data_IF_097127469155
#
_entry.id   IF_097127469155
#
_cell.length_a   1.000
_cell.length_b   1.000
_cell.length_c   1.000
_cell.angle_alpha   90.00
_cell.angle_beta   90.00
_cell.angle_gamma   90.00
#
_symmetry.space_group_name_H-M   'P 1'
#
loop_
_entity.id
_entity.type
_entity.pdbx_description
1 polymer ?
#
# COMPACT_ATOMS: atom_id res chain seq x y z
N UNK A 1 -20.81 28.27 15.03
CA UNK A 1 -19.95 27.64 13.30
C UNK A 1 -18.80 26.43 14.55
N UNK A 2 -19.45 25.93 14.89
CA UNK A 2 -18.44 24.49 15.17
C UNK A 2 -17.03 24.48 14.63
N UNK A 3 -15.66 24.82 14.97
CA UNK A 3 -14.78 24.38 14.51
C UNK A 3 -15.17 22.57 14.81
N UNK A 4 -15.55 21.60 13.53
CA UNK A 4 -14.64 20.52 14.03
C UNK A 4 -13.09 20.59 13.49
N UNK A 5 -13.02 19.91 15.28
CA UNK A 5 -11.40 19.33 15.42
C UNK A 5 -11.70 18.84 13.90
N UNK A 6 -10.83 18.51 12.93
CA UNK A 6 -10.39 17.71 11.53
C UNK A 6 -9.23 16.80 11.82
N UNK A 7 -9.40 15.85 13.82
CA UNK A 7 -8.15 14.70 13.84
C UNK A 7 -8.99 14.27 12.64
N UNK A 8 -7.58 13.48 12.23
CA UNK A 8 -7.72 12.28 10.89
C UNK A 8 -7.57 10.77 11.96
N UNK A 9 -8.82 10.31 11.16
CA UNK A 9 -9.29 8.86 11.73
C UNK A 9 -8.60 8.18 12.11
N UNK A 10 -8.35 7.55 13.16
CA UNK A 10 -7.81 6.67 14.16
C UNK A 10 -8.24 5.22 14.03
N UNK A 11 -9.24 4.89 13.74
CA UNK A 11 -10.12 3.13 13.65
C UNK A 11 -10.31 3.00 12.27
N UNK A 12 -10.57 2.07 11.60
CA UNK A 12 -11.83 1.50 10.44
C UNK A 12 -12.95 1.93 10.74
N UNK A 13 -13.84 1.61 11.87
CA UNK A 13 -15.32 2.47 12.18
C UNK A 13 -15.21 4.20 11.69
N UNK A 14 -14.47 4.92 11.82
CA UNK A 14 -14.16 6.29 12.06
C UNK A 14 -13.65 6.48 10.87
N UNK A 15 -12.98 5.86 10.13
CA UNK A 15 -13.05 5.81 8.09
C UNK A 15 -14.04 6.03 7.57
N UNK A 16 -14.74 4.60 7.75
CA UNK A 16 -16.03 3.99 6.79
C UNK A 16 -17.16 5.15 7.30
N UNK A 17 -16.84 5.49 8.48
CA UNK A 17 -18.36 6.40 9.05
C UNK A 17 -18.23 8.13 8.50
N UNK A 18 -17.32 8.41 8.35
CA UNK A 18 -16.43 9.38 7.99
C UNK A 18 -16.73 9.76 6.51
N UNK A 19 -16.22 8.63 5.81
CA UNK A 19 -16.41 8.56 4.13
C UNK A 19 -17.89 8.32 3.55
N UNK A 20 -19.21 7.51 4.61
CA UNK A 20 -20.74 7.22 4.62
C UNK A 20 -21.12 8.72 4.16
N UNK A 21 -20.81 9.42 5.83
CA UNK A 21 -21.18 10.75 6.27
C UNK A 21 -20.78 11.73 4.74
N UNK A 22 -20.34 11.53 4.02
CA UNK A 22 -20.04 12.81 3.09
C UNK A 22 -21.04 12.33 2.13
N UNK A 23 -22.21 11.56 1.96
CA UNK A 23 -22.76 11.05 1.62
C UNK A 23 -23.12 11.10 -0.08
N UNK A 24 -22.34 11.99 -0.71
CA UNK A 24 -22.44 11.86 -2.54
C UNK A 24 -21.31 11.48 -3.23
N UNK A 25 -21.57 10.78 -4.25
CA UNK A 25 -20.93 9.82 -5.19
C UNK A 25 -19.93 8.41 -4.90
N UNK A 26 -18.92 8.12 -5.53
CA UNK A 26 -18.42 7.24 -5.38
C UNK A 26 -17.64 6.23 -4.25
N UNK A 27 -17.03 7.43 -3.24
CA UNK A 27 -16.66 6.95 -2.05
C UNK A 27 -17.53 6.51 -1.62
N UNK A 28 -18.46 6.89 -0.94
CA UNK A 28 -19.89 6.28 -0.26
C UNK A 28 -20.06 4.88 -0.63
N UNK A 29 -19.83 4.57 -1.70
CA UNK A 29 -20.15 3.13 -2.20
C UNK A 29 -18.81 2.04 -1.93
N UNK A 30 -17.82 2.42 -2.05
CA UNK A 30 -16.37 1.84 -1.46
C UNK A 30 -16.42 1.66 -0.18
N UNK A 31 -16.77 3.16 0.49
CA UNK A 31 -16.91 2.80 1.86
C UNK A 31 -17.76 2.23 2.62
N UNK A 32 -19.09 1.63 1.75
CA UNK A 32 -20.11 0.79 2.11
C UNK A 32 -19.59 -1.09 1.75
N UNK A 33 -19.09 -1.48 0.94
CA UNK A 33 -18.10 -2.54 0.29
C UNK A 33 -17.35 -2.50 0.91
N UNK A 34 -16.19 -1.57 1.37
CA UNK A 34 -14.84 -1.91 2.42
C UNK A 34 -15.63 -2.62 4.23
N UNK A 35 -16.56 -1.97 4.46
CA UNK A 35 -17.11 -1.99 5.84
C UNK A 35 -18.16 -3.41 5.62
N UNK A 36 -18.55 -3.92 4.67
CA UNK A 36 -18.90 -5.32 4.44
C UNK A 36 -17.98 -6.26 4.48
N UNK A 37 -16.89 -6.01 3.56
CA UNK A 37 -15.64 -6.82 3.57
C UNK A 37 -14.81 -7.13 4.72
N UNK A 38 -14.90 -6.02 6.00
CA UNK A 38 -13.79 -5.71 6.72
C UNK A 38 -14.92 -6.53 7.82
N UNK A 39 -16.39 -6.56 8.30
CA UNK A 39 -16.80 -6.77 9.22
C UNK A 39 -16.40 -8.59 9.35
N UNK A 40 -17.00 -8.98 10.39
CA UNK A 40 -16.95 -10.34 11.29
C UNK A 40 -18.75 -11.02 11.49
N UNK A 41 -19.13 -12.21 10.53
CA UNK A 41 -18.68 -11.87 9.52
C UNK A 41 -18.41 -11.43 7.97
N UNK A 42 -17.66 -11.29 7.42
CA UNK A 42 -17.29 -10.08 6.42
C UNK A 42 -17.33 -10.75 5.02
N UNK A 43 -17.70 -10.15 3.56
CA UNK A 43 -17.67 -10.71 2.23
C UNK A 43 -16.66 -11.21 1.65
N UNK A 44 -16.29 -11.56 1.09
CA UNK A 44 -15.22 -11.77 -0.14
C UNK A 44 -14.58 -11.26 -0.72
N UNK A 45 -12.89 -11.02 -1.18
CA UNK A 45 -12.30 -10.20 -1.85
C UNK A 45 -13.26 -9.59 -3.04
N UNK A 46 -13.25 -11.46 -3.84
CA UNK A 46 -14.09 -11.75 -5.19
C UNK A 46 -15.42 -10.84 -4.81
N UNK A 47 -16.00 -11.12 -3.81
CA UNK A 47 -17.50 -10.21 -3.96
C UNK A 47 -17.51 -9.10 -4.17
N UNK A 48 -16.52 -8.26 -3.34
CA UNK A 48 -16.34 -7.36 -2.91
C UNK A 48 -15.78 -6.23 -4.06
N UNK A 49 -14.77 -6.98 -4.86
CA UNK A 49 -14.21 -6.54 -6.40
C UNK A 49 -15.32 -6.62 -7.24
N UNK A 50 -16.37 -7.60 -7.64
CA UNK A 50 -17.67 -7.96 -8.44
C UNK A 50 -18.79 -6.73 -8.04
N UNK A 51 -18.99 -6.44 -6.69
CA UNK A 51 -19.41 -5.09 -6.62
C UNK A 51 -19.20 -4.37 -6.88
N UNK A 52 -17.99 -3.58 -7.01
CA UNK A 52 -17.05 -2.39 -7.46
C UNK A 52 -17.49 -2.31 -8.72
N UNK A 53 -17.22 -3.60 -9.34
CA UNK A 53 -17.54 -3.46 -10.99
C UNK A 53 -19.00 -3.62 -11.14
N UNK A 54 -19.74 -3.86 -10.65
CA UNK A 54 -21.15 -3.70 -10.80
C UNK A 54 -21.57 -1.93 -10.24
N UNK A 55 -21.04 -1.48 -9.20
CA UNK A 55 -21.57 -0.47 -9.26
C UNK A 55 -20.86 0.99 -9.69
N UNK A 56 -19.49 0.47 -10.69
CA UNK A 56 -19.14 0.83 -11.75
C UNK A 56 -19.79 1.00 -13.25
N UNK A 57 -20.30 0.25 -13.16
CA UNK A 57 -21.18 -0.44 -14.19
C UNK A 57 -22.24 0.49 -14.25
N UNK A 58 -23.18 0.02 -13.77
CA UNK A 58 -24.40 -0.19 -13.36
C UNK A 58 -25.27 1.67 -12.14
N UNK A 59 -23.82 1.90 -11.52
CA UNK A 59 -24.39 3.25 -11.24
C UNK A 59 -23.30 4.24 -11.65
N UNK A 60 -22.20 4.61 -11.51
CA UNK A 60 -21.35 5.52 -12.36
C UNK A 60 -21.40 5.59 -13.55
N UNK A 61 -20.77 4.77 -14.43
CA UNK A 61 -21.15 4.89 -15.80
C UNK A 61 -22.46 5.32 -16.58
N UNK A 62 -23.47 4.46 -15.48
CA UNK A 62 -24.96 4.89 -16.34
C UNK A 62 -25.46 6.44 -16.38
N UNK A 63 -24.77 7.19 -15.31
CA UNK A 63 -25.38 8.72 -14.91
C UNK A 63 -24.53 9.25 -15.87
N UNK A 64 -23.54 9.38 -16.50
CA UNK A 64 -22.83 10.14 -17.19
C UNK A 64 -23.52 10.49 -18.50
N UNK A 65 -23.73 11.43 -18.87
CA UNK A 65 -24.74 11.32 -20.13
C UNK A 65 -24.05 11.12 -21.67
N UNK A 66 -23.06 11.76 -21.66
CA UNK A 66 -22.03 11.47 -23.30
C UNK A 66 -20.88 11.52 -22.88
N UNK A 67 -20.56 9.61 -23.16
CA UNK A 67 -19.02 9.46 -23.61
C UNK A 67 -18.44 9.34 -24.84
N UNK A 68 -18.41 10.80 -24.77
CA UNK A 68 -17.24 11.40 -25.80
C UNK A 68 -15.80 10.72 -25.23
N UNK A 69 -14.72 9.67 -26.11
CA UNK A 69 -14.09 9.09 -25.44
C UNK A 69 -12.77 10.11 -24.52
N UNK A 70 -12.83 11.09 -24.48
CA UNK A 70 -11.89 12.14 -23.49
C UNK A 70 -12.61 12.30 -22.33
N UNK A 71 -14.07 12.73 -22.31
CA UNK A 71 -14.70 12.44 -20.65
C UNK A 71 -14.68 11.14 -20.05
N UNK A 72 -15.14 9.77 -20.67
CA UNK A 72 -14.95 8.88 -20.33
C UNK A 72 -13.66 7.96 -19.20
N UNK A 73 -12.37 8.77 -20.20
CA UNK A 73 -11.15 8.23 -19.09
C UNK A 73 -10.95 9.13 -18.13
N UNK A 74 -11.40 10.40 -18.17
CA UNK A 74 -11.18 11.02 -17.02
C UNK A 74 -12.38 10.36 -15.82
N UNK A 75 -13.52 9.99 -16.20
CA UNK A 75 -14.28 9.61 -15.43
C UNK A 75 -14.10 8.76 -14.60
N UNK A 76 -13.59 7.54 -15.89
CA UNK A 76 -12.96 6.01 -15.07
C UNK A 76 -11.81 6.52 -14.04
N UNK A 77 -10.75 7.49 -14.75
CA UNK A 77 -9.81 7.77 -13.38
C UNK A 77 -10.48 8.30 -12.17
N UNK A 78 -11.11 8.92 -12.20
CA UNK A 78 -12.11 9.85 -10.81
C UNK A 78 -12.48 8.86 -9.74
N UNK A 79 -13.17 7.76 -10.18
CA UNK A 79 -14.12 6.37 -10.11
C UNK A 79 -12.47 6.00 -9.37
N UNK A 80 -11.74 5.41 -10.33
CA UNK A 80 -10.94 4.56 -9.56
C UNK A 80 -10.06 5.03 -8.47
N UNK A 81 -9.62 6.48 -8.66
CA UNK A 81 -9.30 7.48 -7.59
C UNK A 81 -9.88 7.27 -6.23
N UNK A 82 -11.37 7.82 -6.30
CA UNK A 82 -12.18 7.66 -4.95
C UNK A 82 -12.08 6.78 -4.28
N UNK A 83 -11.57 4.94 -5.27
CA UNK A 83 -11.84 3.78 -4.48
C UNK A 83 -10.25 4.05 -3.88
N UNK A 84 -8.98 4.27 -4.51
CA UNK A 84 -8.05 3.85 -3.87
C UNK A 84 -7.94 4.84 -2.88
N UNK A 85 -8.23 6.14 -2.55
CA UNK A 85 -8.17 6.87 -1.37
C UNK A 85 -8.90 6.21 -0.45
N UNK A 86 -9.96 5.44 -0.49
CA UNK A 86 -10.80 5.09 0.64
C UNK A 86 -9.79 3.48 1.18
N UNK A 87 -9.06 3.15 0.29
CA UNK A 87 -7.97 1.81 0.37
C UNK A 87 -6.98 2.42 1.18
N UNK A 88 -6.71 3.75 0.74
CA UNK A 88 -5.64 3.49 1.26
C UNK A 88 -5.75 4.36 3.06
N UNK A 89 -6.73 5.03 2.98
CA UNK A 89 -7.06 5.47 4.54
C UNK A 89 -7.38 4.50 5.32
N UNK A 90 -7.87 3.24 4.85
CA UNK A 90 -9.00 1.90 5.54
C UNK A 90 -6.97 1.72 5.95
N UNK A 91 -6.13 1.20 5.11
CA UNK A 91 -4.78 1.03 4.81
C UNK A 91 -3.49 1.35 6.40
N UNK A 92 -4.13 2.84 6.38
CA UNK A 92 -3.09 3.36 7.50
C UNK A 92 -3.73 3.22 8.89
N UNK A 93 -5.36 2.76 9.15
CA UNK A 93 -5.75 2.40 10.33
C UNK A 93 -5.20 0.94 10.86
N UNK A 94 -5.66 -0.14 9.94
CA UNK A 94 -5.76 -1.16 9.64
C UNK A 94 -4.21 -1.33 10.46
N UNK A 95 -3.80 -2.27 11.28
CA UNK A 95 -2.01 -2.48 12.06
C UNK A 95 -1.78 -3.70 11.34
N UNK A 96 -0.16 -3.05 10.86
CA UNK A 96 0.11 -3.98 9.93
C UNK A 96 0.18 -5.57 9.81
N UNK A 97 0.14 -6.29 10.86
CA UNK A 97 0.15 -7.41 11.25
C UNK A 97 -1.20 -7.87 11.33
N UNK A 98 -2.55 -6.96 11.20
CA UNK A 98 -3.90 -7.41 10.57
C UNK A 98 -4.15 -8.22 9.26
N UNK A 99 -4.89 -9.17 9.36
CA UNK A 99 -5.45 -9.82 8.18
C UNK A 99 -6.14 -9.29 7.60
N UNK A 100 -6.44 -8.25 8.02
CA UNK A 100 -7.55 -7.14 6.77
C UNK A 100 -6.46 -6.82 6.14
N UNK A 101 -5.34 -6.28 5.97
CA UNK A 101 -4.76 -5.34 5.17
C UNK A 101 -4.14 -6.84 3.93
N UNK A 102 -4.48 -8.61 4.33
CA UNK A 102 -4.52 -9.19 3.08
C UNK A 102 -5.81 -8.86 2.33
N UNK A 103 -6.37 -8.81 3.18
CA UNK A 103 -8.12 -8.74 2.26
C UNK A 103 -7.94 -7.16 1.80
N UNK A 104 -7.43 -6.29 1.89
CA UNK A 104 -7.76 -5.21 1.17
C UNK A 104 -6.84 -5.09 -0.46
N UNK A 105 -5.53 -5.96 -0.31
CA UNK A 105 -4.61 -6.36 -1.18
C UNK A 105 -5.48 -7.56 -2.18
N UNK A 106 -6.16 -8.00 -1.63
CA UNK A 106 -6.93 -9.54 -2.34
C UNK A 106 -7.75 -8.81 -2.68
N UNK A 107 -8.54 -8.06 -2.47
CA UNK A 107 -9.88 -7.50 -3.34
C UNK A 107 -9.06 -6.56 -4.33
N UNK A 108 -7.89 -5.98 -4.56
CA UNK A 108 -7.18 -5.08 -5.56
C UNK A 108 -6.93 -6.31 -6.40
N UNK A 109 -6.34 -7.31 -6.24
CA UNK A 109 -5.85 -8.51 -7.22
C UNK A 109 -6.96 -9.20 -7.83
N UNK A 110 -8.27 -9.11 -6.90
CA UNK A 110 -9.57 -9.68 -7.42
C UNK A 110 -9.88 -8.81 -8.61
N UNK A 111 -9.99 -7.64 -8.76
CA UNK A 111 -10.60 -6.14 -9.79
C UNK A 111 -9.57 -6.71 -10.88
N UNK A 112 -8.46 -6.89 -10.56
CA UNK A 112 -7.13 -6.98 -11.80
C UNK A 112 -8.21 -8.42 -12.51
N UNK A 113 -8.65 -9.36 -12.60
CA UNK A 113 -8.93 -10.42 -12.87
C UNK A 113 -10.18 -10.61 -13.35
N UNK A 114 -11.42 -9.43 -13.46
CA UNK A 114 -12.16 -9.21 -13.88
C UNK A 114 -11.95 -8.70 -15.40
N UNK A 115 -13.17 -9.53 -16.34
CA UNK A 115 -12.67 -9.45 -17.77
C UNK A 115 -12.82 -7.96 -18.20
N UNK A 116 -12.04 -7.83 -19.13
CA UNK A 116 -12.16 -6.51 -19.73
C UNK A 116 -13.42 -6.43 -20.57
N UNK A 117 -13.90 -4.81 -20.20
CA UNK A 117 -14.93 -4.08 -20.59
C UNK A 117 -15.27 -3.80 -21.86
N UNK A 118 -16.27 -3.57 -22.38
CA UNK A 118 -16.27 -3.11 -24.37
C UNK A 118 -15.93 -1.66 -23.85
N UNK A 119 -15.05 -1.20 -24.63
CA UNK A 119 -14.85 0.20 -24.77
C UNK A 119 -15.70 0.91 -25.83
N UNK A 120 -16.12 2.10 -25.88
CA UNK A 120 -16.92 3.03 -26.85
C UNK A 120 -16.25 3.16 -28.21
N UNK A 121 -15.04 3.15 -27.89
CA UNK A 121 -13.75 2.81 -29.38
C UNK A 121 -14.15 1.65 -30.30
N UNK A 122 -14.43 1.47 -31.36
CA UNK A 122 -14.72 0.26 -32.00
C UNK A 122 -13.89 -0.10 -31.90
N UNK A 123 -13.66 -1.61 -31.48
CA UNK A 123 -12.30 -2.87 -31.74
C UNK A 123 -11.66 -2.45 -30.50
N UNK A 124 -11.46 -1.55 -29.37
CA UNK A 124 -11.14 -1.53 -28.18
C UNK A 124 -11.61 -1.91 -27.03
N UNK A 125 -10.67 -3.12 -26.12
CA UNK A 125 -11.28 -3.15 -25.07
C UNK A 125 -10.73 -2.31 -23.70
N UNK A 126 -11.85 -1.61 -22.84
CA UNK A 126 -11.22 -1.30 -21.78
C UNK A 126 -11.15 -1.58 -20.30
N UNK A 127 -9.29 -2.38 -19.84
CA UNK A 127 -9.51 -3.30 -18.81
C UNK A 127 -8.72 -1.94 -17.74
N UNK A 128 -9.72 -1.19 -16.92
CA UNK A 128 -9.21 0.06 -16.83
C UNK A 128 -8.23 -0.46 -15.06
N UNK A 129 -8.58 -1.86 -14.80
CA UNK A 129 -8.15 -2.44 -13.48
C UNK A 129 -6.41 -2.99 -13.64
N UNK A 130 -6.67 -3.07 -15.25
CA UNK A 130 -5.25 -4.28 -15.99
C UNK A 130 -4.25 -3.22 -16.12
N UNK A 131 -4.26 -2.05 -16.59
CA UNK A 131 -3.01 -1.26 -16.83
C UNK A 131 -3.97 0.22 -16.36
N UNK A 132 -3.76 0.21 -15.10
CA UNK A 132 -3.88 1.18 -13.71
C UNK A 132 -2.89 2.00 -13.17
N UNK A 133 -2.53 3.37 -14.04
CA UNK A 133 -2.00 4.02 -13.75
C UNK A 133 -2.39 5.06 -12.34
N UNK A 134 -3.57 5.15 -12.39
CA UNK A 134 -4.12 5.92 -10.89
C UNK A 134 -4.11 5.37 -9.41
N UNK A 135 -3.98 3.80 -9.86
CA UNK A 135 -2.80 3.24 -8.61
C UNK A 135 -1.45 3.64 -8.54
N UNK A 136 -0.84 3.82 -9.19
CA UNK A 136 0.20 4.37 -8.81
C UNK A 136 0.47 5.61 -8.43
N UNK A 137 -0.30 7.04 -9.25
CA UNK A 137 -0.38 8.10 -8.53
C UNK A 137 -0.80 8.18 -7.26
N UNK A 138 -1.91 7.41 -6.73
CA UNK A 138 -2.54 7.63 -5.44
C UNK A 138 -1.57 6.83 -4.50
N UNK A 139 -0.84 6.06 -4.55
CA UNK A 139 -0.30 5.03 -4.07
C UNK A 139 1.42 6.30 -3.69
N UNK A 140 1.64 7.23 -4.76
CA UNK A 140 2.65 7.95 -4.37
C UNK A 140 2.24 9.36 -3.83
N UNK A 141 0.96 9.64 -4.00
CA UNK A 141 0.81 10.85 -2.90
C UNK A 141 0.47 9.92 -1.81
N UNK A 142 -0.13 8.79 -1.53
CA UNK A 142 -0.16 8.74 -0.13
C UNK A 142 1.06 8.20 0.63
N UNK A 143 2.14 7.77 -0.41
CA UNK A 143 3.35 7.83 0.76
C UNK A 143 3.77 8.71 0.94
N UNK A 144 4.13 9.86 -0.41
CA UNK A 144 4.85 11.20 0.41
C UNK A 144 4.05 11.87 1.60
N UNK A 145 2.86 11.69 1.66
CA UNK A 145 1.78 12.46 2.82
C UNK A 145 2.02 11.74 4.13
N UNK A 146 2.29 10.09 4.15
CA UNK A 146 2.28 10.24 5.37
C UNK A 146 3.71 9.72 5.81
N UNK A 147 4.74 9.90 4.88
CA UNK A 147 6.32 9.70 5.39
C UNK A 147 6.82 10.62 6.81
N UNK A 148 7.14 9.95 8.02
CA UNK A 148 7.32 11.02 9.15
C UNK A 148 8.96 11.16 8.68
N UNK A 149 8.71 12.69 9.09
CA UNK A 149 9.85 13.54 9.09
C UNK A 149 10.25 13.81 10.83
N UNK A 150 11.48 14.26 10.85
CA UNK A 150 12.04 14.91 12.33
C UNK A 150 10.20 15.00 13.09
N UNK A 151 10.47 15.03 14.39
CA UNK A 151 9.15 15.46 15.04
C UNK A 151 8.78 16.62 14.97
N UNK A 152 9.67 17.91 14.63
CA UNK A 152 9.59 19.35 14.86
C UNK A 152 8.55 19.59 16.00
N UNK A 153 7.52 20.44 15.50
CA UNK A 153 6.71 20.95 16.65
C UNK A 153 5.67 19.96 17.50
N UNK A 154 5.58 19.02 16.73
CA UNK A 154 4.44 18.17 16.57
C UNK A 154 4.73 17.69 18.10
N UNK A 155 3.30 17.52 18.60
CA UNK A 155 3.21 16.42 19.97
C UNK A 155 3.86 15.62 20.00
N UNK A 156 4.33 14.80 20.99
CA UNK A 156 4.78 13.35 20.51
C UNK A 156 3.60 12.44 20.35
N UNK A 157 2.64 12.28 21.06
CA UNK A 157 1.46 11.63 20.68
C UNK A 157 0.72 11.53 18.87
N UNK A 158 0.92 12.96 18.43
CA UNK A 158 0.59 12.85 17.06
C UNK A 158 1.60 12.47 16.24
N UNK A 159 3.55 12.46 16.67
CA UNK A 159 3.98 12.07 15.92
C UNK A 159 3.90 10.61 15.72
N UNK A 160 4.03 9.92 17.06
CA UNK A 160 3.52 8.69 17.44
C UNK A 160 2.76 8.30 16.37
N UNK A 161 1.29 8.58 16.50
CA UNK A 161 0.02 8.14 15.61
C UNK A 161 0.68 8.37 14.19
N UNK A 162 1.29 9.19 13.34
CA UNK A 162 2.09 9.50 12.03
C UNK A 162 2.92 8.56 11.56
N UNK A 163 4.01 7.95 12.66
CA UNK A 163 4.54 6.94 12.93
C UNK A 163 3.91 5.62 12.36
N UNK A 164 2.78 5.42 13.33
CA UNK A 164 1.96 3.89 12.89
C UNK A 164 1.24 4.07 12.01
N UNK A 165 0.94 4.97 11.68
CA UNK A 165 0.15 4.72 10.44
C UNK A 165 0.86 4.84 9.30
N UNK A 166 2.17 5.54 9.13
CA UNK A 166 2.99 5.42 8.19
C UNK A 166 3.48 3.44 7.83
N UNK A 167 3.93 3.12 9.23
CA UNK A 167 4.14 1.24 9.15
C UNK A 167 2.88 0.30 8.70
N UNK A 168 1.88 1.11 8.92
CA UNK A 168 0.62 0.46 8.26
C UNK A 168 0.20 0.67 6.74
N UNK A 169 0.83 1.88 6.48
CA UNK A 169 0.68 1.88 4.69
C UNK A 169 1.88 1.58 4.48
N UNK A 170 2.84 1.48 4.70
CA UNK A 170 4.09 0.93 3.98
C UNK A 170 3.90 -1.07 3.97
N UNK A 171 3.30 -1.27 5.04
CA UNK A 171 3.18 -2.59 5.09
C UNK A 171 2.06 -2.97 4.19
N UNK A 172 1.07 -2.37 3.48
CA UNK A 172 0.40 -2.23 2.67
C UNK A 172 1.00 -2.58 1.34
N UNK A 173 1.49 -1.18 1.23
CA UNK A 173 2.43 -1.04 -0.42
C UNK A 173 3.21 -2.05 -0.17
N UNK A 174 4.03 -2.33 0.34
CA UNK A 174 4.67 -3.51 0.42
C UNK A 174 4.23 -5.13 -0.06
N UNK A 175 3.01 -5.06 0.56
CA UNK A 175 2.53 -6.49 0.22
C UNK A 175 1.52 -6.43 -1.32
N UNK A 176 1.21 -5.30 -1.25
CA UNK A 176 0.89 -5.06 -2.65
C UNK A 176 2.27 -4.99 -3.80
N UNK A 177 3.15 -4.55 -3.82
CA UNK A 177 4.29 -4.75 -4.51
C UNK A 177 4.98 -6.24 -4.52
N UNK A 178 4.76 -6.92 -3.46
CA UNK A 178 4.90 -8.24 -3.55
C UNK A 178 3.83 -9.48 -3.97
N UNK A 179 2.74 -8.99 -4.53
CA UNK A 179 1.73 -9.15 -5.46
C UNK A 179 2.09 -9.12 -6.54
N UNK A 180 2.76 -8.48 -7.30
CA UNK A 180 2.94 -8.18 -8.84
C UNK A 180 2.11 -6.80 -8.69
N UNK A 181 1.49 -5.79 -8.11
CA UNK A 181 0.07 -4.85 -7.90
C UNK A 181 1.41 -3.59 -9.03
N UNK A 182 2.11 -3.55 -8.96
CA UNK A 182 3.18 -2.71 -9.13
C UNK A 182 4.05 -3.03 -10.46
N UNK A 183 3.88 -3.76 -10.71
CA UNK A 183 5.01 -4.45 -12.32
C UNK A 183 5.30 -3.54 -12.90
N UNK A 184 4.24 -3.11 -13.46
CA UNK A 184 3.77 -2.29 -15.07
C UNK A 184 4.29 -1.18 -14.83
N UNK A 185 4.66 -0.55 -13.74
CA UNK A 185 4.98 1.30 -13.42
C UNK A 185 6.42 0.96 -13.75
N UNK A 186 6.89 2.15 -14.33
CA UNK A 186 8.79 2.36 -13.71
C UNK A 186 8.89 2.54 -12.54
N UNK A 187 8.26 3.19 -11.96
CA UNK A 187 8.76 3.34 -10.57
C UNK A 187 8.39 2.22 -9.24
N UNK A 188 8.08 1.25 -9.72
CA UNK A 188 7.20 0.38 -9.14
C UNK A 188 7.74 -0.28 -7.88
N UNK A 189 9.24 0.11 -7.85
CA UNK A 189 10.36 -0.19 -6.57
C UNK A 189 11.00 1.29 -5.94
N UNK A 190 10.58 2.21 -6.42
CA UNK A 190 10.86 3.56 -6.14
C UNK A 190 10.56 3.53 -4.33
N UNK A 191 8.87 2.99 -3.62
CA UNK A 191 9.01 2.79 -2.67
C UNK A 191 10.20 2.00 -1.81
N UNK A 192 9.99 0.63 -1.92
CA UNK A 192 11.57 0.09 -1.05
C UNK A 192 13.13 0.45 -1.32
N UNK A 193 13.20 1.34 -1.96
CA UNK A 193 14.18 1.77 -2.71
C UNK A 193 14.74 3.00 -1.73
N UNK A 194 13.74 3.73 -1.31
CA UNK A 194 13.75 5.26 0.08
C UNK A 194 13.57 4.51 1.33
N UNK A 195 12.57 3.60 1.34
CA UNK A 195 12.10 3.19 3.01
C UNK A 195 13.31 2.12 3.14
N UNK A 196 13.98 0.98 2.80
CA UNK A 196 14.92 0.18 3.16
C UNK A 196 15.78 0.58 3.79
N UNK A 197 16.36 1.80 2.79
CA UNK A 197 18.10 2.60 2.72
C UNK A 197 17.45 3.47 4.06
N UNK A 198 16.29 3.98 4.41
CA UNK A 198 15.91 4.69 5.92
C UNK A 198 16.17 4.03 6.90
N UNK A 199 15.49 2.64 6.59
CA UNK A 199 15.66 2.04 8.09
C UNK A 199 16.83 1.40 8.61
N UNK A 200 17.91 0.83 7.02
CA UNK A 200 18.98 -0.37 7.50
C UNK A 200 20.32 0.73 7.38
N UNK A 201 20.25 1.94 6.89
CA UNK A 201 21.30 2.77 6.93
C UNK A 201 20.82 4.30 7.43
N UNK A 202 20.08 4.01 8.34
CA UNK A 202 19.99 5.16 9.01
C UNK A 202 20.56 6.51 9.71
N UNK A 203 20.42 7.48 9.53
CA UNK A 203 21.46 8.66 9.77
C UNK A 203 21.42 8.71 11.71
N UNK A 204 22.67 9.11 11.38
CA UNK A 204 23.15 9.09 13.15
C UNK A 204 22.42 10.17 13.93
N UNK A 205 21.68 10.60 13.70
CA UNK A 205 20.85 11.86 14.40
C UNK A 205 19.53 11.25 14.24
N UNK A 206 18.86 10.03 13.81
CA UNK A 206 17.49 10.06 13.55
C UNK A 206 17.10 10.06 15.06
N UNK A 207 16.15 10.18 15.93
CA UNK A 207 15.21 10.25 17.29
C UNK A 207 14.94 8.70 17.22
N UNK A 208 15.22 8.01 18.51
CA UNK A 208 14.78 6.70 18.89
C UNK A 208 13.28 6.56 18.15
N UNK A 209 12.01 6.89 18.26
CA UNK A 209 10.45 6.44 17.57
C UNK A 209 10.75 6.75 16.28
N UNK A 210 11.61 7.54 15.37
CA UNK A 210 11.78 7.44 14.03
C UNK A 210 12.92 6.38 13.96
N UNK A 211 13.56 6.08 14.46
CA UNK A 211 14.73 5.03 13.77
C UNK A 211 14.23 3.59 14.66
N UNK A 212 13.41 3.40 15.59
CA UNK A 212 12.16 2.55 15.37
C UNK A 212 11.34 1.99 14.48
N UNK A 213 10.75 3.27 13.96
CA UNK A 213 9.49 2.97 12.90
C UNK A 213 10.39 3.05 11.58
N UNK A 214 11.41 3.61 10.94
CA UNK A 214 12.52 3.15 9.83
C UNK A 214 12.51 1.82 9.52
N UNK A 215 13.21 0.77 10.94
CA UNK A 215 13.85 -0.53 11.09
C UNK A 215 12.57 -1.08 10.81
N UNK A 216 11.61 -0.80 11.22
CA UNK A 216 9.97 -1.86 11.06
C UNK A 216 9.67 -1.43 10.19
N UNK A 217 9.54 -0.42 9.33
CA UNK A 217 8.68 -0.28 7.64
C UNK A 217 9.77 -1.38 6.72
N UNK A 218 11.37 -0.89 6.56
CA UNK A 218 12.00 -1.61 5.85
C UNK A 218 12.14 -3.30 6.11
N UNK A 219 12.12 -3.58 7.32
CA UNK A 219 11.56 -4.84 7.59
C UNK A 219 10.69 -6.17 6.94
N UNK A 220 9.76 -4.77 6.46
CA UNK A 220 8.35 -5.21 6.19
C UNK A 220 8.19 -5.10 4.89
N UNK A 221 9.18 -4.19 3.94
CA UNK A 221 9.51 -4.20 2.91
C UNK A 221 9.77 -5.53 2.41
N UNK A 222 10.89 -5.85 2.77
CA UNK A 222 12.24 -7.01 2.88
C UNK A 222 10.99 -8.37 3.10
N UNK A 223 10.38 -8.35 3.89
CA UNK A 223 9.20 -9.33 4.25
C UNK A 223 8.23 -9.56 3.51
N UNK A 224 7.43 -8.88 2.95
CA UNK A 224 6.48 -8.91 1.99
C UNK A 224 6.92 -9.10 0.77
N UNK A 225 7.92 -8.12 0.57
CA UNK A 225 8.57 -7.72 -1.05
C UNK A 225 9.34 -8.07 -1.55
N UNK A 226 10.32 -8.90 -0.48
CA UNK A 226 11.46 -9.68 -0.54
C UNK A 226 11.57 -9.77 -2.08
N UNK A 227 11.31 -10.91 -2.51
CA UNK A 227 11.24 -11.22 -4.14
C UNK A 227 11.59 -10.52 -5.43
N UNK A 228 10.58 -9.57 -5.02
CA UNK A 228 10.44 -8.91 -6.34
C UNK A 228 11.38 -7.56 -6.23
N UNK A 229 11.59 -7.40 -4.82
CA UNK A 229 12.63 -6.60 -4.60
C UNK A 229 14.12 -7.00 -5.21
N UNK A 230 14.49 -8.77 -4.76
CA UNK A 230 15.95 -8.93 -5.06
C UNK A 230 15.86 -9.52 -6.80
N UNK A 231 14.47 -9.68 -7.46
CA UNK A 231 14.70 -9.99 -8.52
C UNK A 231 14.84 -8.85 -9.97
N UNK A 232 14.74 -7.59 -9.26
CA UNK A 232 14.92 -6.31 -10.02
C UNK A 232 16.34 -5.88 -9.83
N UNK A 233 17.25 -6.02 -8.20
CA UNK A 233 18.38 -6.23 -8.15
C UNK A 233 19.21 -6.92 -9.13
N UNK A 234 18.52 -8.23 -9.10
CA UNK A 234 19.52 -8.97 -9.97
C UNK A 234 19.30 -8.27 -11.04
N UNK A 235 18.09 -8.31 -12.23
CA UNK A 235 18.28 -7.23 -13.31
C UNK A 235 18.83 -6.31 -13.36
N UNK A 236 19.00 -5.50 -12.21
CA UNK A 236 20.24 -3.96 -12.69
C UNK A 236 21.59 -4.37 -12.07
N UNK A 237 21.75 -5.26 -11.52
CA UNK A 237 22.93 -4.73 -10.56
C UNK A 237 23.70 -3.64 -10.67
N UNK A 238 23.36 -2.99 -9.75
CA UNK A 238 23.70 -1.30 -9.66
C UNK A 238 24.36 -1.71 -8.39
N UNK A 239 25.23 -0.69 -7.30
CA UNK A 239 26.32 -0.33 -7.00
C UNK A 239 25.11 0.08 -5.69
N UNK A 240 24.12 0.60 -5.65
CA UNK A 240 23.01 1.63 -4.86
C UNK A 240 21.50 0.44 -5.16
N UNK A 241 21.87 -0.55 -5.45
CA UNK A 241 20.68 -1.42 -5.90
C UNK A 241 21.40 -2.81 -6.31
N UNK A 242 21.58 -3.46 -5.84
CA UNK A 242 22.16 -4.83 -6.65
C UNK A 242 22.46 -6.09 -5.59
N UNK A 243 22.71 -7.11 -6.13
CA UNK A 243 22.77 -8.25 -5.22
C UNK A 243 23.94 -8.16 -3.75
N UNK A 244 24.79 -7.57 -4.42
CA UNK A 244 25.82 -6.83 -3.17
C UNK A 244 25.04 -5.94 -1.97
N UNK A 245 24.31 -5.66 -2.31
CA UNK A 245 23.13 -4.20 -1.49
C UNK A 245 22.41 -5.13 -0.47
N UNK A 246 21.70 -6.52 -1.13
CA UNK A 246 21.04 -7.35 -0.18
C UNK A 246 22.12 -7.79 0.67
N UNK A 247 23.16 -8.07 0.30
CA UNK A 247 23.83 -9.06 1.71
C UNK A 247 23.94 -7.91 2.59
N UNK A 248 24.66 -6.54 2.41
CA UNK A 248 24.38 -5.14 3.31
C UNK A 248 23.46 -5.36 4.09
N UNK A 249 22.34 -5.24 3.45
CA UNK A 249 21.08 -5.46 4.22
C UNK A 249 20.72 -6.90 5.11
N UNK A 250 20.94 -7.28 4.46
CA UNK A 250 20.65 -9.21 5.51
C UNK A 250 22.01 -8.65 6.95
N UNK A 251 23.24 -8.00 6.90
CA UNK A 251 23.96 -7.80 7.92
C UNK A 251 23.47 -7.26 8.58
N UNK A 252 22.77 -5.63 8.12
CA UNK A 252 22.21 -4.97 8.66
C UNK A 252 21.21 -5.11 9.77
N UNK A 253 19.60 -6.05 9.05
CA UNK A 253 18.61 -6.07 9.73
C UNK A 253 19.43 -7.71 11.02
N UNK A 254 20.20 -8.08 11.03
CA UNK A 254 20.86 -8.91 12.13
C UNK A 254 21.24 -8.17 13.03
N UNK A 255 21.83 -6.70 13.18
CA UNK A 255 21.57 -5.77 13.98
C UNK A 255 20.49 -5.49 14.42
N UNK A 256 19.68 -4.88 13.74
CA UNK A 256 17.80 -5.00 14.06
C UNK A 256 17.67 -5.49 14.93
N UNK A 257 17.45 -7.33 14.21
CA UNK A 257 16.87 -8.32 15.36
C UNK A 257 17.99 -8.66 16.33
N UNK A 258 18.71 -7.92 17.10
CA UNK A 258 19.75 -8.10 17.61
C UNK A 258 19.52 -7.10 19.26
N UNK A 259 18.97 -5.92 17.93
CA UNK A 259 19.02 -4.48 19.18
C UNK A 259 17.77 -4.81 20.00
N UNK A 260 17.85 -4.26 21.54
CA UNK A 260 17.11 -4.84 22.42
C UNK A 260 16.12 -3.17 22.59
N UNK A 261 16.46 -2.27 22.54
CA UNK A 261 16.38 -1.34 22.35
C UNK A 261 14.96 -0.49 20.87
N UNK A 262 14.98 -1.62 20.33
CA UNK A 262 13.91 -0.87 19.49
C UNK A 262 12.68 -1.96 19.16
N UNK A 263 12.51 -2.90 20.49
CA UNK A 263 11.49 -3.46 20.91
C UNK A 263 10.92 -4.62 20.23
N UNK A 264 10.05 -5.15 20.77
CA UNK A 264 10.24 -6.87 20.37
C UNK A 264 9.22 -7.05 18.93
N UNK A 265 8.68 -6.58 18.74
CA UNK A 265 7.96 -6.45 17.59
C UNK A 265 8.92 -5.76 16.07
N UNK A 266 9.84 -4.99 16.15
CA UNK A 266 10.45 -4.47 15.41
C UNK A 266 11.51 -5.85 15.07
N UNK A 267 12.06 -5.93 16.54
CA UNK A 267 13.28 -7.66 16.24
C UNK A 267 12.46 -8.63 15.78
N UNK A 268 11.13 -9.10 16.30
CA UNK A 268 10.44 -10.26 15.53
C UNK A 268 10.28 -10.41 13.66
N UNK A 269 9.76 -8.99 13.28
CA UNK A 269 9.65 -8.93 12.29
C UNK A 269 11.06 -8.68 11.25
N UNK A 270 12.31 -8.18 12.03
CA UNK A 270 13.62 -8.32 11.88
C UNK A 270 13.98 -9.58 11.11
N UNK A 271 13.66 -10.67 12.27
CA UNK A 271 14.06 -11.81 12.04
C UNK A 271 13.41 -12.76 11.28
N UNK A 272 12.10 -12.49 10.50
CA UNK A 272 10.99 -12.73 9.72
C UNK A 272 11.25 -12.53 8.55
N UNK A 273 12.22 -11.16 8.21
CA UNK A 273 12.93 -11.05 7.12
C UNK A 273 14.19 -11.38 6.54
N UNK A 274 14.98 -11.43 7.69
CA UNK A 274 16.32 -12.41 7.50
C UNK A 274 15.76 -13.43 6.89
N UNK A 275 14.68 -14.57 7.36
CA UNK A 275 14.21 -15.82 7.12
C UNK A 275 14.28 -15.74 5.75
N UNK A 276 13.17 -14.74 5.26
CA UNK A 276 12.44 -14.20 3.82
C UNK A 276 14.16 -13.91 2.71
N UNK A 277 14.95 -13.30 3.05
CA UNK A 277 16.20 -12.59 2.52
C UNK A 277 16.70 -14.47 2.13
N UNK A 278 17.02 -15.13 3.36
CA UNK A 278 18.00 -16.33 2.97
C UNK A 278 16.81 -17.13 2.06
N UNK A 279 15.54 -17.28 2.24
CA UNK A 279 15.10 -17.93 1.16
C UNK A 279 15.04 -17.86 -0.44
N UNK A 280 14.84 -16.69 -0.35
CA UNK A 280 15.01 -15.81 -1.65
C UNK A 280 16.14 -16.09 -2.46
N UNK A 281 17.56 -15.79 -1.84
CA UNK A 281 18.94 -15.90 -1.99
C UNK A 281 19.62 -17.49 -2.50
N UNK A 282 18.79 -17.91 -1.83
CA UNK A 282 19.01 -19.70 -1.88
C UNK A 282 17.90 -20.12 -3.27
N UNK A 283 16.83 -19.64 -3.56
CA UNK A 283 15.68 -20.03 -4.86
C UNK A 283 16.32 -19.64 -5.98
N UNK A 284 17.31 -18.58 -5.73
CA UNK A 284 17.66 -17.90 -7.23
C UNK A 284 19.34 -18.43 -7.81
N UNK A 285 19.91 -19.10 -6.78
CA UNK A 285 20.96 -20.15 -6.55
C UNK A 285 21.01 -20.88 -7.45
N UNK A 286 19.47 -21.55 -7.28
CA UNK A 286 18.87 -22.77 -7.83
C UNK A 286 18.53 -23.22 -9.10
N UNK A 287 17.98 -21.69 -9.88
CA UNK A 287 17.31 -21.09 -11.23
C UNK A 287 18.83 -20.62 -11.82
N UNK A 288 20.24 -20.21 -11.45
CA UNK A 288 21.23 -19.94 -11.97
C UNK A 288 22.22 -21.29 -12.59
#
# INVERSE_FOLDING_TARGET
MSRISRTAPDTIEEVLSRQLDRGEGDIAYFAAIFRDLLATPGISPADAAQRIRHDFLNGYLATEPEWNGLSSRFAVGSFLQGGYEVIFELARVVPHEDVRQDLLVQTLLELRKLPPQPSTREGEEDAPYVDDLVFAVVSEDSWNQGCPREQGSDPFEEYNKKCKRWVNVSSFLARCSGAGLYEKHPDCLKHPSVDVVLGLEPKRLDPPLLRKTRALVAALWILHAGQTIFDDMVKHDKPSWGPSKWKTWGEKLVEVASDINLGEEVRSVAIRALGKMVAVSVSSRLQA
#
